data_IF_880904501432
#
_entry.id   IF_880904501432
#
_cell.length_a   1.000
_cell.length_b   1.000
_cell.length_c   1.000
_cell.angle_alpha   90.00
_cell.angle_beta   90.00
_cell.angle_gamma   90.00
#
_symmetry.space_group_name_H-M   'P 1'
#
loop_
_entity.id
_entity.type
_entity.pdbx_description
1 polymer ?
#
# COMPACT_ATOMS: atom_id res chain seq x y z
N UNK A 1 -9.03 9.48 16.74
CA UNK A 1 -7.28 9.40 17.02
C UNK A 1 -6.38 9.32 16.34
N UNK A 2 -6.08 10.21 15.89
CA UNK A 2 -4.66 9.54 14.65
C UNK A 2 -3.24 8.87 15.34
N UNK A 3 -3.75 7.36 14.21
CA UNK A 3 -2.59 6.61 14.93
C UNK A 3 -1.52 6.76 14.21
N UNK A 4 -0.12 7.39 15.28
CA UNK A 4 1.23 7.43 15.17
C UNK A 4 1.74 6.66 14.15
N UNK A 5 2.74 6.97 13.06
CA UNK A 5 3.05 6.43 12.36
C UNK A 5 3.86 5.15 12.23
N UNK A 6 4.74 5.28 13.61
CA UNK A 6 5.08 3.87 14.42
C UNK A 6 4.30 3.55 14.52
N UNK A 7 3.42 3.11 15.04
CA UNK A 7 1.56 2.36 15.42
C UNK A 7 1.33 1.97 14.02
N UNK A 8 1.07 2.67 12.65
CA UNK A 8 0.68 2.54 11.84
C UNK A 8 1.94 1.16 11.01
N UNK A 9 2.60 1.38 11.20
CA UNK A 9 3.92 0.39 10.93
C UNK A 9 4.20 -0.72 11.59
N UNK A 10 3.74 -0.66 13.01
CA UNK A 10 3.24 -2.09 13.89
C UNK A 10 2.63 -3.00 13.03
N UNK A 11 0.83 -2.46 12.96
CA UNK A 11 -0.32 -2.95 12.37
C UNK A 11 -0.03 -3.75 10.61
N UNK A 12 0.62 -2.38 9.73
CA UNK A 12 0.71 -3.27 8.98
C UNK A 12 1.65 -4.52 9.15
N UNK A 13 2.63 -4.53 9.91
CA UNK A 13 4.04 -5.65 9.33
C UNK A 13 3.86 -7.34 9.65
N UNK A 14 2.31 -8.06 10.09
CA UNK A 14 1.95 -9.49 9.64
C UNK A 14 1.71 -9.22 8.16
N UNK A 15 1.00 -8.50 7.78
CA UNK A 15 0.49 -8.35 6.31
C UNK A 15 1.56 -8.06 5.46
N UNK A 16 2.22 -7.01 5.31
CA UNK A 16 3.55 -7.16 4.72
C UNK A 16 4.48 -8.00 4.79
N UNK A 17 4.53 -8.67 5.91
CA UNK A 17 6.17 -10.21 5.60
C UNK A 17 5.44 -10.95 5.58
N UNK A 18 3.70 -11.35 5.38
CA UNK A 18 3.31 -12.34 4.78
C UNK A 18 3.55 -12.20 3.32
N UNK A 19 3.60 -10.89 2.74
CA UNK A 19 3.66 -11.12 1.56
C UNK A 19 4.44 -11.11 0.64
N UNK A 20 5.61 -10.21 1.57
CA UNK A 20 7.10 -9.91 0.98
C UNK A 20 7.95 -11.16 1.21
N UNK A 21 7.50 -11.78 2.62
CA UNK A 21 8.81 -12.46 3.39
C UNK A 21 9.96 -12.02 4.52
N UNK A 22 10.71 -11.89 4.86
CA UNK A 22 10.92 -11.84 5.99
C UNK A 22 12.61 -11.05 5.44
N UNK A 23 12.71 -11.08 4.82
CA UNK A 23 14.07 -10.50 3.51
C UNK A 23 14.08 -9.12 3.40
N UNK A 24 12.79 -9.11 3.27
CA UNK A 24 11.77 -7.67 2.34
C UNK A 24 10.79 -6.70 3.29
N UNK A 25 10.56 -7.45 4.25
CA UNK A 25 9.31 -6.68 5.48
C UNK A 25 9.67 -5.11 5.78
N UNK A 26 10.82 -4.74 5.94
CA UNK A 26 11.85 -3.83 6.08
C UNK A 26 11.59 -3.09 5.42
N UNK A 27 12.27 -3.12 3.78
CA UNK A 27 12.04 -2.34 2.52
C UNK A 27 10.49 -1.74 2.57
N UNK A 28 9.91 -2.88 2.29
CA UNK A 28 8.40 -2.62 1.80
C UNK A 28 7.95 -1.56 3.12
N UNK A 29 7.98 -1.88 4.36
CA UNK A 29 7.32 -0.82 5.52
C UNK A 29 7.63 0.64 4.69
N UNK A 30 9.27 0.51 4.77
CA UNK A 30 9.92 1.86 5.11
C UNK A 30 9.10 2.51 3.11
N UNK A 31 9.24 1.94 2.22
CA UNK A 31 8.01 2.32 1.18
C UNK A 31 6.93 2.77 1.30
N UNK A 32 6.18 2.18 2.38
CA UNK A 32 4.77 2.64 2.56
C UNK A 32 5.08 3.31 3.65
N UNK A 33 5.37 3.85 4.30
CA UNK A 33 5.67 4.96 5.19
C UNK A 33 6.37 6.16 4.32
N UNK A 34 7.33 6.16 3.38
CA UNK A 34 6.98 7.48 2.28
C UNK A 34 5.69 7.55 1.77
N UNK A 35 5.22 6.70 0.92
CA UNK A 35 3.88 6.52 0.79
C UNK A 35 2.75 7.72 1.51
N UNK A 36 2.44 6.73 2.81
CA UNK A 36 2.05 7.61 3.39
C UNK A 36 2.46 9.54 3.41
N UNK A 37 3.73 9.53 3.48
CA UNK A 37 4.17 11.32 3.66
C UNK A 37 3.82 11.77 2.25
N UNK A 38 3.90 11.15 1.05
CA UNK A 38 3.80 11.57 -0.19
C UNK A 38 1.81 11.59 -0.45
N UNK A 39 1.38 10.61 0.23
CA UNK A 39 0.11 10.80 0.09
C UNK A 39 -0.51 11.92 0.82
N UNK A 40 -0.56 12.24 2.51
CA UNK A 40 -0.91 12.98 2.63
C UNK A 40 -0.98 14.86 2.03
N UNK A 41 0.61 14.76 1.54
CA UNK A 41 0.68 16.16 0.20
C UNK A 41 -0.50 15.97 -0.42
N UNK A 42 -0.56 14.83 -1.27
CA UNK A 42 -1.79 15.05 -2.53
C UNK A 42 -3.01 15.04 -2.16
N UNK A 43 -3.38 14.52 -0.83
CA UNK A 43 -4.85 14.46 -0.25
C UNK A 43 -4.71 15.21 1.33
N UNK A 44 -4.67 16.24 1.62
CA UNK A 44 -4.28 17.40 2.63
C UNK A 44 -5.63 16.71 3.64
N UNK A 45 -6.49 15.93 3.64
CA UNK A 45 -7.70 15.71 4.52
C UNK A 45 -7.28 14.58 5.20
N UNK A 46 -5.97 13.34 4.65
CA UNK A 46 -5.74 12.27 4.71
C UNK A 46 -4.52 12.18 5.26
N UNK A 47 -3.77 11.83 6.25
CA UNK A 47 -2.53 11.66 7.28
C UNK A 47 -1.92 10.48 7.00
N UNK A 48 -2.88 9.49 6.14
CA UNK A 48 -2.20 8.02 5.68
C UNK A 48 -2.76 7.53 4.61
N UNK A 49 -2.05 6.30 3.74
CA UNK A 49 -2.79 5.92 2.66
C UNK A 49 -4.24 5.52 3.81
N UNK A 50 -5.62 5.50 2.71
CA UNK A 50 -6.55 4.79 3.30
C UNK A 50 -6.45 3.36 3.29
N UNK A 51 -6.74 2.61 4.14
CA UNK A 51 -7.04 1.50 4.67
C UNK A 51 -7.27 0.41 3.06
N UNK A 52 -8.60 1.03 2.13
CA UNK A 52 -9.01 0.03 1.56
C UNK A 52 -8.03 0.34 0.07
N UNK A 53 -7.32 1.55 -0.10
CA UNK A 53 -6.19 2.05 -1.16
C UNK A 53 -5.03 1.69 -0.69
N UNK A 54 -4.76 1.18 0.77
CA UNK A 54 -3.40 0.08 1.48
C UNK A 54 -3.44 -1.31 0.90
N UNK A 55 -4.73 -1.69 1.11
CA UNK A 55 -5.21 -3.09 0.63
C UNK A 55 -5.10 -3.37 -1.20
N UNK A 56 -5.48 -2.35 -1.69
CA UNK A 56 -5.17 -2.62 -3.33
C UNK A 56 -4.03 -2.78 -3.88
N UNK A 57 -3.08 -1.31 -3.06
CA UNK A 57 -1.65 -1.40 -3.45
C UNK A 57 -1.15 -3.20 -3.00
N UNK A 58 -1.40 -3.26 -2.24
CA UNK A 58 -1.16 -5.05 -1.36
C UNK A 58 -0.97 -5.65 -2.45
N UNK A 59 -2.38 -5.98 -2.97
CA UNK A 59 -3.04 -6.52 -3.90
C UNK A 59 -2.13 -6.71 -5.16
N UNK A 60 -2.20 -5.58 -5.27
CA UNK A 60 -1.37 -5.21 -7.18
C UNK A 60 -0.02 -5.72 -7.23
N UNK A 61 0.46 -5.21 -5.94
CA UNK A 61 2.13 -5.57 -6.12
C UNK A 61 2.26 -7.04 -5.87
N UNK A 62 1.30 -8.23 -5.91
CA UNK A 62 1.63 -9.63 -5.79
C UNK A 62 3.36 -9.29 -4.99
N UNK A 63 3.37 -9.04 -3.97
CA UNK A 63 4.13 -9.35 -3.23
C UNK A 63 6.04 -9.00 -4.04
N UNK A 64 5.86 -8.50 -5.29
CA UNK A 64 7.11 -7.93 -5.53
C UNK A 64 7.26 -6.46 -5.18
N UNK A 65 8.70 -6.24 -4.76
CA UNK A 65 8.71 -5.23 -4.45
C UNK A 65 9.11 -3.58 -5.22
N UNK A 66 9.27 -4.31 -6.25
CA UNK A 66 9.24 -3.27 -7.50
C UNK A 66 7.82 -3.40 -8.13
N UNK A 67 7.39 -4.12 -8.11
CA UNK A 67 5.77 -3.93 -8.45
C UNK A 67 5.61 -2.86 -7.23
N UNK A 68 5.84 -3.43 -6.30
CA UNK A 68 5.12 -2.64 -4.99
C UNK A 68 5.43 -0.77 -5.45
N UNK A 69 6.98 -0.83 -5.21
CA UNK A 69 6.99 1.03 -5.66
C UNK A 69 6.36 1.41 -7.43
N UNK A 70 5.87 1.01 -7.95
CA UNK A 70 5.39 1.54 -9.31
C UNK A 70 3.67 1.46 -8.67
N UNK A 71 3.15 0.45 -8.39
CA UNK A 71 1.70 0.65 -7.66
C UNK A 71 1.31 1.74 -6.72
N UNK A 72 2.74 1.97 -6.04
CA UNK A 72 2.41 3.01 -4.57
C UNK A 72 2.95 4.06 -5.88
N UNK A 73 3.37 4.23 -6.24
CA UNK A 73 3.63 5.86 -7.16
C UNK A 73 2.10 6.35 -8.34
N UNK A 74 1.65 4.96 -8.60
CA UNK A 74 0.34 5.21 -9.41
C UNK A 74 -0.69 5.62 -8.07
N UNK A 75 -0.72 4.91 -7.01
CA UNK A 75 -1.43 5.14 -6.02
C UNK A 75 -1.19 6.60 -5.74
N UNK A 76 -0.59 7.40 -5.41
CA UNK A 76 0.12 8.76 -4.91
C UNK A 76 -0.78 9.56 -6.47
N UNK A 77 -0.39 9.56 -7.67
CA UNK A 77 -0.88 10.24 -8.70
C UNK A 77 -2.23 10.17 -9.31
N UNK A 78 -3.00 8.67 -9.13
CA UNK A 78 -4.15 8.67 -8.97
C UNK A 78 -5.04 6.99 -8.19
N UNK A 79 -5.08 7.25 -7.63
CA UNK A 79 -6.19 5.91 -6.64
C UNK A 79 -6.98 5.13 -7.30
N UNK A 80 -7.63 5.66 -8.45
CA UNK A 80 -8.50 5.32 -8.75
C UNK A 80 -7.85 4.33 -10.01
N UNK A 81 -6.70 4.45 -10.61
CA UNK A 81 -6.31 3.51 -11.35
C UNK A 81 -5.90 2.31 -10.85
N UNK A 82 -5.56 2.51 -9.58
CA UNK A 82 -4.73 1.16 -8.67
C UNK A 82 -6.31 0.86 -8.24
N UNK A 83 -7.31 1.09 -7.90
CA UNK A 83 -8.49 0.40 -7.55
C UNK A 83 -8.86 -0.23 -8.85
N UNK A 84 -9.33 0.08 -10.07
CA UNK A 84 -9.45 -0.60 -11.39
C UNK A 84 -8.93 -1.56 -11.04
N UNK A 85 -7.67 -1.70 -11.23
CA UNK A 85 -6.50 -2.92 -11.59
C UNK A 85 -6.69 -3.86 -10.20
N UNK A 86 -6.83 -3.13 -9.09
CA UNK A 86 -7.26 -4.26 -8.16
C UNK A 86 -8.54 -4.86 -8.36
N UNK A 87 -9.83 -4.46 -9.14
CA UNK A 87 -11.23 -5.18 -8.90
C UNK A 87 -10.97 -6.66 -10.19
N UNK A 88 -10.22 -5.76 -10.97
CA UNK A 88 -10.06 -6.79 -12.11
C UNK A 88 -9.47 -8.10 -11.91
N UNK A 89 -8.02 -8.31 -10.86
CA UNK A 89 -7.45 -9.28 -10.44
C UNK A 89 -8.48 -10.24 -9.59
N UNK A 90 -9.75 -9.11 -8.27
CA UNK A 90 -10.42 -9.83 -8.20
C UNK A 90 -11.42 -10.56 -8.58
N UNK A 91 -12.27 -9.90 -9.73
CA UNK A 91 -12.66 -10.95 -10.49
C UNK A 91 -12.67 -11.62 -11.49
N UNK A 92 -10.59 -11.72 -11.54
CA UNK A 92 -10.42 -12.89 -12.25
C UNK A 92 -10.06 -14.08 -11.19
N UNK A 93 -10.02 -13.66 -9.52
CA UNK A 93 -9.78 -15.23 -8.64
C UNK A 93 -11.20 -15.67 -8.39
N UNK A 94 -13.01 -14.75 -8.56
CA UNK A 94 -13.41 -15.38 -8.35
C UNK A 94 -14.20 -16.30 -9.63
N UNK A 95 -13.40 -16.66 -10.88
CA UNK A 95 -13.80 -17.20 -11.60
C UNK A 95 -13.03 -18.97 -11.40
#
# INVERSE_FOLDING_TARGET
>A
MAIGSEQRRRERRPEVEALFGPKRVEAALDLLHLADMAWHDCYPNDLEIEPRVLADILLCSRGDLATLIRVALEAIIDFRDVRLAADELRAEQAQ
#
